data_IF_060050523080
#
_entry.id   IF_060050523080
#
_cell.length_a   1.000
_cell.length_b   1.000
_cell.length_c   1.000
_cell.angle_alpha   90.00
_cell.angle_beta   90.00
_cell.angle_gamma   90.00
#
_symmetry.space_group_name_H-M   'P 1'
#
loop_
_entity.id
_entity.type
_entity.pdbx_description
1 polymer ?
#
# COMPACT_ATOMS: atom_id res chain seq x y z
N UNK A 1 -21.52 -34.06 11.35
CA UNK A 1 -20.69 -33.13 11.88
C UNK A 1 -20.91 -32.29 11.53
N UNK A 2 -21.36 -31.23 12.25
CA UNK A 2 -21.47 -30.30 11.96
C UNK A 2 -19.77 -29.13 11.34
N UNK A 3 -20.07 -28.97 10.25
CA UNK A 3 -19.00 -28.21 9.28
C UNK A 3 -18.88 -26.40 10.39
N UNK A 4 -19.16 -26.68 11.42
CA UNK A 4 -18.84 -24.97 11.78
C UNK A 4 -17.80 -24.59 12.16
N UNK A 5 -16.78 -23.38 11.98
CA UNK A 5 -16.25 -22.69 11.70
C UNK A 5 -15.26 -22.34 13.08
N UNK A 6 -14.15 -22.49 12.76
CA UNK A 6 -13.63 -22.53 14.49
C UNK A 6 -13.20 -21.02 14.57
N UNK A 7 -13.00 -19.62 13.96
CA UNK A 7 -13.05 -18.95 13.69
C UNK A 7 -13.99 -18.13 14.88
N UNK A 8 -12.71 -17.33 15.73
CA UNK A 8 -13.70 -16.51 17.04
C UNK A 8 -14.87 -15.18 16.59
N UNK A 9 -16.04 -15.25 16.76
CA UNK A 9 -16.85 -14.31 16.54
C UNK A 9 -17.79 -14.88 15.68
N UNK A 10 -17.47 -16.02 14.28
CA UNK A 10 -17.97 -16.10 13.40
C UNK A 10 -19.19 -16.84 13.34
N UNK A 11 -20.26 -16.75 12.36
CA UNK A 11 -21.52 -16.95 12.50
C UNK A 11 -22.40 -17.12 11.12
N UNK A 12 -21.55 -17.48 10.23
CA UNK A 12 -21.92 -17.68 9.18
C UNK A 12 -22.26 -19.21 8.75
N UNK A 13 -22.37 -19.93 9.48
CA UNK A 13 -23.43 -21.70 9.74
C UNK A 13 -24.85 -20.75 9.79
N UNK A 14 -24.86 -19.64 10.60
CA UNK A 14 -26.78 -19.65 10.41
C UNK A 14 -27.14 -18.23 9.37
N UNK A 15 -26.11 -17.36 8.84
CA UNK A 15 -26.55 -16.15 7.81
C UNK A 15 -26.62 -17.40 6.35
N UNK A 16 -27.64 -16.92 5.36
CA UNK A 16 -27.81 -16.94 4.15
C UNK A 16 -26.75 -16.87 3.55
N UNK A 17 -25.20 -16.78 3.45
CA UNK A 17 -24.02 -16.49 2.85
C UNK A 17 -23.88 -17.50 1.88
N UNK A 18 -23.31 -16.96 0.68
CA UNK A 18 -22.77 -18.34 -0.18
C UNK A 18 -21.44 -19.00 0.56
N UNK A 19 -22.21 -20.11 -0.07
CA UNK A 19 -21.48 -21.64 0.30
C UNK A 19 -20.55 -21.79 0.04
N UNK A 20 -19.40 -21.18 1.37
CA UNK A 20 -18.14 -20.99 1.35
C UNK A 20 -17.35 -21.65 1.93
N UNK A 21 -16.22 -22.61 0.73
CA UNK A 21 -15.32 -23.33 1.33
C UNK A 21 -14.69 -23.15 2.56
N UNK A 22 -14.71 -24.71 3.30
CA UNK A 22 -14.15 -25.11 4.50
C UNK A 22 -12.54 -25.88 3.97
N UNK A 23 -11.59 -25.31 5.28
CA UNK A 23 -10.10 -25.70 4.56
C UNK A 23 -10.33 -25.94 5.91
N UNK A 24 -9.21 -27.26 6.46
CA UNK A 24 -9.09 -27.96 7.80
C UNK A 24 -7.33 -27.50 7.92
N UNK A 25 -6.99 -27.38 9.05
CA UNK A 25 -5.91 -27.03 9.60
C UNK A 25 -4.67 -27.85 8.82
N UNK A 26 -3.65 -27.17 8.37
CA UNK A 26 -2.33 -27.75 7.37
C UNK A 26 -1.68 -28.64 8.52
N UNK A 27 -1.74 -30.09 7.89
CA UNK A 27 -0.31 -31.24 8.34
C UNK A 27 0.89 -30.19 8.69
N UNK A 28 1.64 -28.80 8.03
CA UNK A 28 2.58 -28.56 8.23
C UNK A 28 2.67 -28.10 10.18
N UNK A 29 3.45 -28.74 11.35
CA UNK A 29 3.32 -28.09 11.91
C UNK A 29 3.73 -26.15 12.14
N UNK A 30 4.32 -25.86 11.63
CA UNK A 30 5.06 -24.52 11.70
C UNK A 30 3.54 -23.48 11.18
N UNK A 31 3.27 -23.51 9.94
CA UNK A 31 1.31 -23.12 9.50
C UNK A 31 0.39 -23.84 10.62
N UNK A 32 0.27 -24.84 10.82
CA UNK A 32 -0.72 -24.80 11.87
C UNK A 32 -0.10 -23.74 13.10
N UNK A 33 0.90 -23.84 13.96
CA UNK A 33 1.17 -22.94 14.79
C UNK A 33 0.56 -21.57 14.46
N UNK A 34 1.03 -21.04 13.43
CA UNK A 34 0.56 -19.51 13.09
C UNK A 34 -1.16 -19.58 12.64
N UNK A 35 -1.52 -20.54 12.42
CA UNK A 35 -3.19 -21.00 12.47
C UNK A 35 -3.25 -20.80 13.87
N UNK A 36 -3.63 -21.47 14.51
CA UNK A 36 -3.45 -20.69 15.96
C UNK A 36 -3.58 -20.28 16.93
N UNK A 37 -2.25 -19.34 16.47
CA UNK A 37 -2.66 -18.02 17.25
C UNK A 37 -3.00 -17.30 16.25
N UNK A 38 -3.19 -17.25 15.01
CA UNK A 38 -4.13 -15.95 14.58
C UNK A 38 -5.34 -16.50 14.84
N UNK A 39 -6.02 -17.56 15.23
CA UNK A 39 -7.57 -17.70 15.41
C UNK A 39 -7.75 -17.30 17.39
N UNK A 40 -6.28 -17.05 17.83
CA UNK A 40 -6.73 -16.73 19.39
C UNK A 40 -7.38 -17.16 20.08
N UNK A 41 -7.43 -18.52 20.19
CA UNK A 41 -8.55 -19.10 20.59
C UNK A 41 -7.40 -20.47 21.36
N UNK A 42 -7.58 -20.73 23.12
CA UNK A 42 -6.77 -21.69 23.71
C UNK A 42 -7.10 -22.65 23.49
N UNK A 43 -8.21 -22.98 23.26
CA UNK A 43 -9.21 -24.25 23.46
C UNK A 43 -9.00 -25.32 22.22
N UNK A 44 -8.25 -24.12 21.31
CA UNK A 44 -8.30 -24.96 19.79
C UNK A 44 -7.42 -26.11 20.10
N UNK A 45 -6.55 -25.84 20.82
CA UNK A 45 -5.46 -26.48 20.64
C UNK A 45 -5.66 -27.86 20.71
N UNK A 46 -6.26 -28.53 21.62
CA UNK A 46 -6.53 -29.62 21.30
C UNK A 46 -7.63 -30.04 21.08
N UNK A 47 -8.31 -29.56 20.00
CA UNK A 47 -9.69 -30.03 19.31
C UNK A 47 -8.68 -30.75 17.65
N UNK A 48 -8.92 -32.11 17.47
CA UNK A 48 -8.90 -32.85 16.23
C UNK A 48 -9.29 -32.24 14.93
N UNK A 49 -10.51 -31.66 15.03
CA UNK A 49 -10.88 -31.48 13.87
C UNK A 49 -11.29 -29.54 13.85
N UNK A 50 -10.28 -28.89 13.45
CA UNK A 50 -10.48 -27.46 13.21
C UNK A 50 -10.62 -27.37 11.83
N UNK A 51 -11.52 -26.17 11.79
CA UNK A 51 -12.23 -25.88 10.09
C UNK A 51 -12.11 -24.28 10.35
N UNK A 52 -11.75 -23.94 9.19
CA UNK A 52 -11.59 -22.84 8.44
C UNK A 52 -11.94 -21.87 7.64
N UNK A 53 -13.20 -21.24 7.40
CA UNK A 53 -13.83 -20.70 5.82
C UNK A 53 -12.80 -19.47 5.38
N UNK A 54 -13.25 -19.99 3.90
CA UNK A 54 -12.44 -19.44 3.27
C UNK A 54 -12.71 -17.88 3.08
N UNK A 55 -13.88 -17.25 3.67
CA UNK A 55 -14.08 -15.81 3.90
C UNK A 55 -12.69 -15.36 4.59
N UNK A 56 -11.99 -15.88 5.93
CA UNK A 56 -11.21 -15.62 6.83
C UNK A 56 -9.78 -15.57 6.49
N UNK A 57 -9.58 -15.88 4.86
CA UNK A 57 -8.02 -15.53 4.19
C UNK A 57 -8.33 -14.34 3.44
N UNK A 58 -7.24 -13.67 2.60
CA UNK A 58 -7.45 -12.77 1.75
C UNK A 58 -7.95 -13.31 0.60
N UNK A 59 -8.70 -13.01 -0.53
CA UNK A 59 -8.52 -13.38 -1.78
C UNK A 59 -7.56 -13.86 -2.64
N UNK A 60 -6.73 -13.12 -2.33
CA UNK A 60 -4.99 -13.43 -2.81
C UNK A 60 -4.53 -14.65 -2.83
N UNK A 61 -5.05 -14.96 -1.24
CA UNK A 61 -4.41 -16.45 -0.65
C UNK A 61 -5.34 -17.33 -0.96
N UNK A 62 -6.50 -17.57 -1.58
CA UNK A 62 -7.26 -18.56 -1.95
C UNK A 62 -7.30 -18.20 -3.79
N UNK A 63 -6.73 -19.57 -4.20
CA UNK A 63 -6.40 -19.61 -5.06
C UNK A 63 -7.65 -20.48 -5.82
N UNK A 64 -8.21 -20.13 -6.87
CA UNK A 64 -9.57 -20.39 -7.21
C UNK A 64 -9.47 -20.59 -8.80
N UNK A 65 -8.47 -20.18 -9.42
CA UNK A 65 -8.35 -20.40 -11.25
C UNK A 65 -6.83 -20.35 -10.83
N UNK A 66 -6.37 -21.44 -12.65
CA UNK A 66 -4.96 -21.47 -12.59
C UNK A 66 -4.89 -21.83 -13.91
N UNK A 67 -3.98 -21.22 -14.57
CA UNK A 67 -3.37 -21.38 -15.99
C UNK A 67 -2.98 -22.32 -16.10
N UNK A 68 -3.46 -22.76 -17.20
CA UNK A 68 -2.86 -24.15 -17.96
C UNK A 68 -2.08 -23.94 -19.51
N UNK A 69 -0.86 -24.19 -19.43
CA UNK A 69 -0.38 -24.23 -20.35
C UNK A 69 -1.00 -24.98 -22.03
N UNK A 70 -1.83 -24.70 -22.48
CA UNK A 70 -1.76 -25.45 -24.04
C UNK A 70 -1.18 -25.53 -24.76
N UNK A 71 -1.23 -27.15 -25.63
CA UNK A 71 -0.06 -27.13 -26.90
C UNK A 71 0.36 -26.05 -27.91
N UNK A 72 -0.64 -25.06 -27.82
CA UNK A 72 -0.31 -23.47 -28.80
C UNK A 72 0.38 -22.54 -28.30
N UNK A 73 0.82 -22.92 -26.87
CA UNK A 73 1.36 -21.72 -26.19
C UNK A 73 0.51 -20.85 -25.38
N UNK A 74 -0.75 -20.54 -25.67
CA UNK A 74 -1.64 -19.79 -24.77
C UNK A 74 -1.92 -20.78 -23.21
N UNK A 75 -2.11 -19.61 -22.82
CA UNK A 75 -2.43 -20.13 -21.02
C UNK A 75 -4.17 -20.33 -20.87
N UNK A 76 -4.79 -21.25 -20.82
CA UNK A 76 -5.92 -20.80 -20.42
C UNK A 76 -6.05 -21.00 -19.19
N UNK A 77 -6.80 -19.92 -18.69
CA UNK A 77 -7.29 -19.88 -17.20
C UNK A 77 -8.54 -21.26 -17.16
N UNK A 78 -8.73 -21.81 -15.86
CA UNK A 78 -9.41 -22.69 -15.40
C UNK A 78 -9.87 -22.73 -14.32
N UNK A 79 -11.12 -22.40 -14.03
CA UNK A 79 -11.62 -22.86 -12.31
C UNK A 79 -11.58 -24.20 -12.11
N UNK A 80 -11.10 -24.16 -10.71
CA UNK A 80 -10.89 -25.42 -9.67
C UNK A 80 -11.58 -25.15 -8.14
N UNK A 81 -11.31 -26.22 -7.47
CA UNK A 81 -11.82 -26.22 -6.33
C UNK A 81 -10.77 -25.32 -5.53
N UNK A 82 -11.46 -24.34 -4.39
CA UNK A 82 -10.63 -23.35 -4.29
C UNK A 82 -9.30 -23.81 -3.61
N UNK A 83 -8.23 -23.67 -3.16
CA UNK A 83 -6.63 -24.21 -2.88
C UNK A 83 -6.50 -23.19 -1.67
N UNK A 84 -6.09 -23.13 -0.75
CA UNK A 84 -5.01 -22.34 -0.07
C UNK A 84 -3.77 -21.90 -0.29
N UNK A 85 -2.89 -20.49 -0.91
CA UNK A 85 -2.17 -20.57 -0.91
C UNK A 85 -0.88 -21.24 0.31
N UNK A 86 0.37 -21.90 -0.30
CA UNK A 86 1.43 -22.67 0.90
C UNK A 86 1.52 -21.97 2.15
N UNK A 87 1.38 -20.90 2.24
CA UNK A 87 1.91 -20.05 3.55
C UNK A 87 0.46 -19.26 3.81
N UNK A 88 -0.67 -19.83 3.56
CA UNK A 88 -1.83 -18.41 3.61
C UNK A 88 -1.91 -18.82 5.06
N UNK A 89 -2.27 -17.58 6.27
CA UNK A 89 -2.60 -17.93 7.52
C UNK A 89 -4.17 -16.76 7.66
N UNK A 90 -4.82 -17.52 8.37
CA UNK A 90 -6.24 -16.52 8.40
C UNK A 90 -6.44 -15.29 8.75
N UNK A 91 -6.58 -14.53 8.39
CA UNK A 91 -5.95 -12.92 9.08
C UNK A 91 -7.46 -12.31 9.21
N UNK A 92 -8.49 -12.42 8.64
CA UNK A 92 -9.71 -11.89 8.49
C UNK A 92 -10.78 -12.46 9.65
N UNK A 93 -10.71 -12.18 11.33
CA UNK A 93 -11.41 -12.96 12.20
C UNK A 93 -12.54 -11.86 12.51
N UNK A 94 -13.97 -12.18 12.50
CA UNK A 94 -15.03 -10.95 13.37
C UNK A 94 -14.78 -10.75 14.28
N UNK A 95 -14.32 -11.46 15.49
CA UNK A 95 -14.48 -10.61 16.83
C UNK A 95 -12.82 -9.94 17.51
N UNK A 96 -11.81 -10.45 16.41
CA UNK A 96 -10.63 -10.22 16.82
C UNK A 96 -10.35 -8.45 16.36
N UNK A 97 -10.66 -7.55 17.58
CA UNK A 97 -10.66 -6.10 17.43
C UNK A 97 -9.02 -5.80 17.31
N UNK A 98 -8.32 -6.65 17.69
CA UNK A 98 -6.77 -6.37 17.12
C UNK A 98 -6.31 -6.97 16.29
N UNK A 99 -6.65 -6.89 14.87
CA UNK A 99 -5.53 -7.85 13.87
C UNK A 99 -4.51 -6.96 14.38
N UNK A 100 -2.79 -8.00 14.70
CA UNK A 100 -2.10 -7.48 13.78
C UNK A 100 -1.54 -7.47 12.95
N UNK A 101 -1.56 -6.11 12.69
CA UNK A 101 -1.39 -5.29 10.93
C UNK A 101 0.09 -5.75 10.87
N UNK A 102 -0.34 -6.98 9.77
CA UNK A 102 0.67 -7.24 9.42
C UNK A 102 2.13 -6.47 9.25
N UNK A 103 3.43 -7.12 9.60
CA UNK A 103 4.24 -6.57 9.83
C UNK A 103 4.85 -6.37 8.12
N UNK A 104 3.80 -5.26 7.49
CA UNK A 104 4.47 -4.43 6.63
C UNK A 104 5.47 -3.54 7.82
N UNK A 105 6.90 -3.61 7.18
CA UNK A 105 7.76 -2.57 7.83
C UNK A 105 7.03 -1.45 7.75
N UNK A 106 7.13 -1.42 9.42
CA UNK A 106 6.42 0.14 9.62
C UNK A 106 7.22 1.18 9.00
N UNK A 107 6.76 1.60 7.78
CA UNK A 107 7.34 3.03 6.84
C UNK A 107 8.37 3.46 8.30
N UNK A 108 9.13 3.73 8.12
CA UNK A 108 10.53 4.13 9.05
C UNK A 108 10.35 5.40 9.29
N UNK A 109 9.99 5.92 10.51
CA UNK A 109 9.00 7.41 10.22
C UNK A 109 10.25 8.66 9.78
N UNK A 110 10.07 8.55 8.69
CA UNK A 110 11.14 9.32 8.16
C UNK A 110 11.40 11.03 8.86
N UNK A 111 12.56 11.12 9.44
CA UNK A 111 11.69 12.23 10.46
C UNK A 111 11.66 13.29 9.76
N UNK A 112 10.35 13.94 10.25
CA UNK A 112 10.14 14.90 9.19
C UNK A 112 10.94 16.14 9.51
N UNK A 113 11.52 16.23 10.75
CA UNK A 113 11.98 17.32 10.84
C UNK A 113 13.51 17.33 9.83
N UNK A 114 13.84 16.27 9.74
CA UNK A 114 15.15 16.52 8.76
C UNK A 114 14.58 16.36 7.69
N UNK A 115 13.39 16.22 6.64
CA UNK A 115 13.12 16.28 5.61
C UNK A 115 12.62 17.41 5.50
N UNK A 116 12.07 18.14 6.29
CA UNK A 116 11.53 19.64 6.60
C UNK A 116 12.78 20.95 6.47
N UNK A 117 13.68 20.03 7.72
CA UNK A 117 15.05 21.16 7.33
C UNK A 117 15.78 21.28 6.44
N UNK A 118 15.99 20.02 5.65
CA UNK A 118 16.90 19.80 3.97
C UNK A 118 15.63 20.68 3.01
N UNK A 119 14.69 20.59 3.36
CA UNK A 119 13.55 21.32 1.70
C UNK A 119 13.44 22.44 2.12
N UNK A 120 14.30 23.20 3.24
CA UNK A 120 14.11 24.32 3.29
C UNK A 120 15.43 25.22 3.02
N UNK A 121 16.64 24.37 3.66
CA UNK A 121 17.81 24.69 2.96
C UNK A 121 17.89 24.59 1.41
N UNK A 122 17.36 23.80 0.48
CA UNK A 122 17.68 23.76 -0.97
C UNK A 122 16.32 25.28 -0.95
N UNK A 123 15.48 25.55 -1.03
CA UNK A 123 14.78 26.57 -1.24
C UNK A 123 15.83 27.76 -0.72
N UNK A 124 16.03 28.07 0.18
CA UNK A 124 16.94 29.37 0.80
C UNK A 124 18.28 29.39 -0.13
N UNK A 125 19.03 28.13 -0.81
CA UNK A 125 19.93 28.44 -1.67
C UNK A 125 19.28 28.49 -2.94
N UNK A 126 18.00 28.28 -3.42
CA UNK A 126 17.93 28.40 -4.88
C UNK A 126 17.51 29.60 -4.95
N UNK A 127 16.77 30.21 -3.94
CA UNK A 127 16.16 31.66 -3.51
C UNK A 127 17.50 32.69 -3.99
N UNK A 128 18.60 32.16 -3.35
CA UNK A 128 19.70 33.15 -3.28
C UNK A 128 20.23 32.84 -4.84
N UNK A 129 20.54 31.94 -5.00
CA UNK A 129 20.84 31.80 -6.97
C UNK A 129 20.12 32.86 -7.98
N UNK A 130 18.76 32.79 -7.54
CA UNK A 130 18.04 33.15 -8.69
C UNK A 130 18.52 34.60 -8.22
N UNK A 131 18.52 35.45 -6.73
CA UNK A 131 18.50 36.81 -6.66
C UNK A 131 19.89 36.97 -7.33
N UNK A 132 21.19 36.51 -7.24
CA UNK A 132 22.16 36.70 -7.89
C UNK A 132 22.04 36.75 -9.55
N UNK A 133 21.29 36.23 -9.67
CA UNK A 133 21.48 35.77 -11.30
C UNK A 133 20.14 37.05 -12.22
N UNK A 134 19.17 37.46 -11.15
CA UNK A 134 18.59 38.62 -11.29
C UNK A 134 19.01 39.99 -10.65
N UNK A 135 20.10 40.01 -10.29
CA UNK A 135 21.15 41.19 -9.67
C UNK A 135 22.35 41.12 -10.87
N UNK A 136 22.50 39.88 -11.07
CA UNK A 136 23.53 40.05 -12.26
C UNK A 136 23.13 40.32 -13.49
N UNK A 137 21.72 40.27 -14.12
CA UNK A 137 21.22 40.60 -15.02
C UNK A 137 20.62 42.27 -15.39
N UNK A 138 19.66 42.68 -14.07
CA UNK A 138 19.09 43.72 -13.88
C UNK A 138 20.21 44.04 -13.14
N UNK A 139 20.97 44.46 -12.12
CA UNK A 139 22.06 45.45 -11.16
C UNK A 139 22.57 45.89 -12.14
N UNK A 140 22.50 47.51 -11.50
CA UNK A 140 23.20 48.97 -12.32
C UNK A 140 24.20 49.26 -10.91
N UNK A 141 25.14 49.52 -10.93
CA UNK A 141 25.84 49.92 -10.06
C UNK A 141 26.32 51.53 -10.55
N UNK A 142 26.40 51.98 -11.17
CA UNK A 142 26.28 53.69 -12.02
C UNK A 142 25.08 54.28 -13.18
N UNK A 143 24.70 55.43 -12.60
CA UNK A 143 23.82 56.48 -13.57
C UNK A 143 23.89 55.79 -15.33
N UNK A 144 25.54 55.62 -15.27
CA UNK A 144 25.56 55.17 -16.89
C UNK A 144 24.92 54.35 -17.56
N UNK A 145 25.41 53.04 -16.63
CA UNK A 145 25.07 51.98 -17.03
C UNK A 145 23.19 51.76 -17.00
N UNK A 146 22.55 52.37 -16.23
CA UNK A 146 20.94 52.40 -16.06
C UNK A 146 20.92 53.13 -17.54
N UNK A 147 21.36 54.20 -17.84
CA UNK A 147 21.19 55.07 -19.47
C UNK A 147 21.39 53.74 -20.64
N UNK A 148 22.06 52.95 -20.59
CA UNK A 148 22.63 52.11 -21.56
C UNK A 148 21.69 51.10 -21.45
N UNK A 149 21.39 50.12 -20.44
CA UNK A 149 20.31 49.40 -20.62
C UNK A 149 19.06 49.81 -20.69
N UNK A 150 18.49 50.89 -20.82
CA UNK A 150 17.54 51.56 -20.60
C UNK A 150 16.85 51.61 -22.24
N UNK A 151 18.18 52.11 -22.80
CA UNK A 151 18.37 52.53 -24.39
C UNK A 151 17.83 50.85 -25.22
N UNK A 152 18.61 49.98 -24.53
CA UNK A 152 18.11 48.61 -25.10
C UNK A 152 16.92 48.25 -24.69
N UNK A 153 15.68 48.69 -23.75
CA UNK A 153 14.85 47.98 -23.69
C UNK A 153 13.85 48.51 -24.73
N UNK A 154 13.51 47.98 -25.53
CA UNK A 154 12.01 48.52 -26.30
C UNK A 154 10.69 48.22 -25.35
N UNK A 155 10.15 49.06 -25.16
CA UNK A 155 8.78 49.17 -24.32
C UNK A 155 7.58 48.52 -24.98
N UNK A 156 6.87 47.34 -24.44
CA UNK A 156 6.14 47.10 -25.45
C UNK A 156 4.95 48.01 -25.77
N UNK A 157 4.58 48.31 -27.08
CA UNK A 157 3.52 48.88 -27.82
C UNK A 157 2.08 49.26 -27.35
N UNK A 158 1.35 48.09 -26.15
CA UNK A 158 0.23 48.75 -24.75
C UNK A 158 0.79 49.81 -24.22
N UNK A 159 2.19 50.08 -23.87
CA UNK A 159 2.29 51.23 -22.77
C UNK A 159 2.52 52.51 -23.63
N UNK A 160 2.64 52.57 -24.59
CA UNK A 160 2.88 53.78 -25.47
C UNK A 160 1.65 54.71 -25.90
N UNK A 161 0.24 54.03 -25.88
CA UNK A 161 -0.86 54.52 -26.34
C UNK A 161 -0.98 55.21 -25.16
N UNK A 162 -0.66 55.79 -24.02
CA UNK A 162 -0.91 56.86 -22.96
C UNK A 162 -0.89 58.37 -23.40
N UNK A 163 0.38 58.07 -24.15
CA UNK A 163 1.08 59.75 -23.84
C UNK A 163 0.58 60.08 -25.69
#
# INVERSE_FOLDING_TARGET
MSNTCSAPGCRSNYSGEPYTRVFRLPSNSELREKWLRALHREDIKDLKNVFVWSNHFRTEDVITEMDMPQPDGSLQNISRRPILHKNAIPCLLPSCLKYPSSSSPKPERLDRGKIESKLFSQALEQSLDLHKAEYSKFGVKSLGELKCKLEEFELPSSWVKWF
#
